data_IF_344363471928
#
_entry.id   IF_344363471928
#
_cell.length_a   1.000
_cell.length_b   1.000
_cell.length_c   1.000
_cell.angle_alpha   90.00
_cell.angle_beta   90.00
_cell.angle_gamma   90.00
#
_symmetry.space_group_name_H-M   'P 1'
#
loop_
_entity.id
_entity.type
_entity.pdbx_description
1 polymer ?
#
# COMPACT_ATOMS: atom_id res chain seq x y z
N UNK A 1 -27.35 24.39 -41.84
CA UNK A 1 -26.07 23.78 -42.19
C UNK A 1 -26.00 22.32 -41.93
N UNK A 2 -26.47 21.33 -42.71
CA UNK A 2 -26.10 19.85 -42.70
C UNK A 2 -25.74 19.64 -43.83
N UNK A 3 -24.38 19.19 -43.59
CA UNK A 3 -23.94 17.91 -44.78
C UNK A 3 -23.26 16.80 -44.54
N UNK A 4 -24.19 15.92 -43.92
CA UNK A 4 -23.74 14.40 -44.28
C UNK A 4 -22.67 13.82 -45.80
N UNK A 5 -21.57 13.35 -45.43
CA UNK A 5 -20.79 12.66 -46.51
C UNK A 5 -20.34 11.71 -46.64
N UNK A 6 -21.42 10.24 -47.07
CA UNK A 6 -21.15 8.82 -47.12
C UNK A 6 -20.83 8.87 -48.62
N UNK A 7 -19.33 7.70 -48.13
CA UNK A 7 -18.09 7.57 -48.98
C UNK A 7 -17.92 5.72 -49.34
N UNK A 8 -19.19 5.92 -50.38
CA UNK A 8 -18.74 4.48 -51.33
C UNK A 8 -17.74 3.34 -51.00
N UNK A 9 -18.19 2.15 -51.34
CA UNK A 9 -17.60 1.01 -50.76
C UNK A 9 -17.62 0.73 -52.87
N UNK A 10 -15.88 0.50 -52.87
CA UNK A 10 -15.34 -0.47 -53.93
C UNK A 10 -15.25 -2.00 -53.70
N UNK A 11 -15.96 -2.64 -54.38
CA UNK A 11 -15.51 -4.12 -54.52
C UNK A 11 -14.53 -4.36 -55.25
N UNK A 12 -13.43 -4.89 -55.31
CA UNK A 12 -13.20 -5.52 -56.23
C UNK A 12 -12.79 -7.05 -56.18
N UNK A 13 -13.25 -7.81 -57.58
CA UNK A 13 -13.42 -9.67 -56.98
C UNK A 13 -11.83 -9.60 -57.76
N UNK A 14 -11.16 -10.81 -57.30
CA UNK A 14 -10.62 -11.83 -57.95
C UNK A 14 -10.65 -13.26 -57.28
N UNK A 15 -10.58 -14.24 -57.97
CA UNK A 15 -11.22 -15.64 -57.94
C UNK A 15 -10.70 -16.43 -57.04
N UNK A 16 -11.35 -17.63 -56.87
CA UNK A 16 -11.08 -18.91 -56.24
C UNK A 16 -10.03 -19.68 -56.35
N UNK A 17 -9.06 -20.64 -55.64
CA UNK A 17 -8.85 -21.90 -55.52
C UNK A 17 -8.54 -22.09 -54.67
N UNK A 18 -9.62 -23.46 -53.65
CA UNK A 18 -9.04 -24.22 -52.38
C UNK A 18 -7.90 -24.24 -51.48
N UNK A 19 -7.90 -24.04 -50.29
CA UNK A 19 -7.12 -25.28 -49.56
C UNK A 19 -6.65 -24.99 -48.04
N UNK A 20 -7.09 -25.32 -47.11
CA UNK A 20 -6.71 -25.43 -45.76
C UNK A 20 -7.15 -24.62 -44.68
N UNK A 21 -8.05 -25.10 -44.04
CA UNK A 21 -8.15 -24.00 -42.82
C UNK A 21 -7.65 -24.11 -41.63
N UNK A 22 -6.98 -23.43 -41.41
CA UNK A 22 -6.17 -23.27 -39.64
C UNK A 22 -6.59 -21.75 -39.24
N UNK A 23 -7.44 -21.88 -38.31
CA UNK A 23 -8.23 -20.87 -37.52
C UNK A 23 -7.07 -20.17 -36.34
N UNK A 24 -6.17 -19.48 -37.07
CA UNK A 24 -5.12 -18.79 -36.29
C UNK A 24 -6.34 -17.54 -35.61
N UNK A 25 -6.52 -17.79 -33.92
CA UNK A 25 -7.00 -17.51 -32.95
C UNK A 25 -5.93 -15.94 -32.79
N UNK A 26 -6.47 -15.01 -33.35
CA UNK A 26 -5.84 -13.75 -32.67
C UNK A 26 -6.19 -13.06 -31.29
N UNK A 27 -4.89 -13.63 -30.64
CA UNK A 27 -4.51 -13.61 -29.42
C UNK A 27 -4.56 -11.91 -29.33
N UNK A 28 -5.83 -11.67 -28.66
CA UNK A 28 -6.12 -10.04 -28.42
C UNK A 28 -4.52 -10.03 -27.23
N UNK A 29 -4.24 -8.38 -27.43
CA UNK A 29 -3.53 -7.91 -26.32
C UNK A 29 -3.58 -8.66 -24.93
N UNK A 30 -3.05 -9.33 -24.36
CA UNK A 30 -2.85 -9.94 -23.00
C UNK A 30 -2.44 -8.71 -22.14
N UNK A 31 -3.51 -8.53 -21.26
CA UNK A 31 -3.34 -8.03 -19.84
C UNK A 31 -2.09 -8.29 -19.27
N UNK A 32 -1.46 -7.13 -19.07
CA UNK A 32 -0.21 -7.20 -18.69
C UNK A 32 -0.16 -8.16 -17.36
N UNK A 33 -0.34 -8.86 -16.42
CA UNK A 33 -0.18 -9.55 -15.30
C UNK A 33 0.77 -8.81 -14.40
N UNK A 34 0.50 -8.59 -13.32
CA UNK A 34 1.00 -8.19 -12.25
C UNK A 34 2.94 -8.85 -11.96
N UNK A 35 3.32 -9.93 -12.74
CA UNK A 35 4.24 -10.30 -12.74
C UNK A 35 5.56 -9.72 -14.03
N UNK A 36 4.59 -9.07 -15.28
CA UNK A 36 5.49 -8.61 -15.82
C UNK A 36 5.94 -7.21 -15.83
N UNK A 37 6.07 -6.80 -14.72
CA UNK A 37 6.32 -5.59 -14.60
C UNK A 37 8.42 -5.53 -14.22
N UNK A 38 9.13 -4.87 -15.12
CA UNK A 38 10.64 -5.06 -14.87
C UNK A 38 11.09 -4.66 -13.77
N UNK A 39 11.95 -5.00 -13.32
CA UNK A 39 12.53 -4.66 -11.55
C UNK A 39 13.38 -3.70 -12.19
N UNK A 40 12.89 -2.17 -11.39
CA UNK A 40 13.71 -1.10 -11.79
C UNK A 40 15.32 -1.23 -11.47
N UNK A 41 16.11 -0.71 -12.83
CA UNK A 41 17.73 -0.31 -12.33
C UNK A 41 18.30 0.18 -11.17
N UNK A 42 19.30 -0.33 -10.47
CA UNK A 42 19.78 0.15 -8.67
C UNK A 42 20.51 1.50 -9.27
N UNK A 43 20.88 2.07 -10.37
CA UNK A 43 21.51 3.04 -11.43
C UNK A 43 20.67 3.88 -12.05
N UNK A 44 20.34 4.89 -12.27
CA UNK A 44 20.05 6.01 -13.39
C UNK A 44 21.06 6.05 -14.12
N UNK A 45 20.82 5.22 -15.13
CA UNK A 45 22.22 5.75 -16.28
C UNK A 45 22.26 6.83 -17.02
N UNK A 46 21.21 7.17 -17.74
CA UNK A 46 21.03 8.39 -17.70
C UNK A 46 21.07 9.83 -17.11
N UNK A 47 20.78 10.26 -15.55
CA UNK A 47 21.45 10.80 -14.69
C UNK A 47 23.19 10.85 -14.81
N UNK A 48 23.52 9.70 -14.66
CA UNK A 48 25.41 9.66 -14.32
C UNK A 48 26.13 10.06 -15.86
N UNK A 49 25.26 9.97 -16.45
CA UNK A 49 26.12 10.21 -17.94
C UNK A 49 25.83 11.57 -17.90
N UNK A 50 24.53 12.11 -17.57
CA UNK A 50 24.27 13.44 -17.79
C UNK A 50 25.07 14.33 -16.49
N UNK A 51 25.25 13.83 -15.25
CA UNK A 51 25.95 14.63 -14.39
C UNK A 51 27.69 14.88 -14.71
N UNK A 52 28.50 13.68 -15.44
CA UNK A 52 29.81 13.66 -15.69
C UNK A 52 29.72 14.41 -16.88
N UNK A 53 28.76 14.66 -17.59
CA UNK A 53 28.75 16.24 -18.60
C UNK A 53 28.94 17.32 -17.93
N UNK A 54 28.07 17.66 -17.29
CA UNK A 54 28.22 18.76 -16.30
C UNK A 54 28.97 19.33 -15.72
N UNK A 55 29.44 18.13 -14.48
CA UNK A 55 30.46 18.38 -13.36
C UNK A 55 31.50 17.27 -13.36
N UNK A 56 32.66 16.87 -14.47
CA UNK A 56 33.28 15.80 -14.58
C UNK A 56 34.23 15.28 -13.15
N UNK A 57 34.76 16.67 -12.61
CA UNK A 57 35.40 16.28 -11.28
C UNK A 57 34.15 15.91 -10.05
N UNK A 58 33.45 15.51 -10.18
CA UNK A 58 32.63 15.29 -9.28
C UNK A 58 31.96 13.97 -9.03
N UNK A 59 31.83 12.95 -8.21
CA UNK A 59 31.08 12.27 -8.33
C UNK A 59 29.60 12.07 -8.14
N UNK A 60 28.96 11.26 -9.29
CA UNK A 60 27.74 11.47 -9.06
C UNK A 60 26.89 11.25 -7.62
N UNK A 61 25.56 11.90 -6.86
CA UNK A 61 25.12 12.36 -6.17
C UNK A 61 24.26 10.74 -5.60
N UNK A 62 24.37 10.23 -4.72
CA UNK A 62 23.57 8.88 -4.27
C UNK A 62 22.38 9.04 -4.71
N UNK A 63 21.36 7.92 -5.12
CA UNK A 63 19.42 8.49 -5.46
C UNK A 63 19.25 7.66 -4.30
N UNK A 64 18.52 7.67 -3.37
CA UNK A 64 17.58 6.78 -2.52
C UNK A 64 17.69 5.55 -2.78
N UNK A 65 17.65 4.94 -4.08
CA UNK A 65 17.70 3.54 -4.80
C UNK A 65 18.86 3.01 -4.39
N UNK A 66 19.85 3.33 -4.40
CA UNK A 66 20.97 3.19 -4.06
C UNK A 66 21.33 2.27 -2.64
N UNK A 67 20.45 2.74 -1.30
CA UNK A 67 20.68 2.09 -0.52
C UNK A 67 19.51 1.57 0.05
N UNK A 68 18.50 1.15 -1.36
CA UNK A 68 17.39 0.59 -1.26
C UNK A 68 17.65 -1.37 -1.64
N UNK A 69 17.29 -2.17 -1.20
CA UNK A 69 17.36 -3.55 -1.66
C UNK A 69 16.63 -3.96 -2.56
N UNK A 70 16.39 -3.96 -3.70
CA UNK A 70 15.53 -4.07 -4.62
C UNK A 70 14.40 -5.58 -4.41
N UNK A 71 13.15 -5.11 -4.49
CA UNK A 71 12.39 -6.32 -4.22
C UNK A 71 12.04 -7.39 -4.82
N UNK A 72 12.27 -8.60 -4.31
CA UNK A 72 12.09 -9.65 -5.20
C UNK A 72 10.90 -9.72 -6.11
N UNK A 73 11.22 -10.11 -7.48
CA UNK A 73 9.57 -10.40 -8.39
C UNK A 73 8.57 -11.49 -7.52
N UNK A 74 7.49 -11.24 -7.94
CA UNK A 74 6.43 -11.85 -7.58
C UNK A 74 6.44 -13.33 -7.82
N UNK A 75 6.27 -14.11 -6.80
CA UNK A 75 7.02 -15.65 -7.10
C UNK A 75 5.46 -15.97 -8.55
N UNK A 76 6.01 -16.89 -8.98
CA UNK A 76 4.58 -17.14 -9.47
C UNK A 76 3.65 -18.35 -8.62
N UNK A 77 4.14 -18.96 -7.53
CA UNK A 77 3.06 -19.58 -6.45
C UNK A 77 2.82 -18.56 -5.38
N UNK A 78 1.81 -18.80 -4.69
CA UNK A 78 1.82 -18.51 -3.44
C UNK A 78 2.41 -19.08 -2.07
N UNK A 79 3.57 -17.99 -2.02
CA UNK A 79 3.95 -18.40 -0.56
C UNK A 79 4.01 -18.70 0.47
N UNK A 80 4.14 -19.08 1.37
CA UNK A 80 3.32 -19.96 2.78
C UNK A 80 3.66 -18.56 4.24
N UNK A 81 4.55 -17.70 3.95
CA UNK A 81 4.37 -16.78 4.96
C UNK A 81 4.76 -15.57 4.23
N UNK A 82 4.24 -14.73 4.90
CA UNK A 82 4.34 -12.58 4.29
C UNK A 82 5.03 -12.45 5.23
N UNK A 83 6.15 -11.15 4.07
CA UNK A 83 6.96 -10.56 4.60
C UNK A 83 6.23 -9.32 5.36
N UNK A 84 6.70 -8.87 6.41
CA UNK A 84 6.46 -7.84 6.86
C UNK A 84 7.36 -6.66 7.20
N UNK A 85 7.34 -5.40 6.76
CA UNK A 85 7.89 -4.15 7.45
C UNK A 85 6.94 -3.58 8.04
N UNK A 86 6.99 -3.01 9.08
CA UNK A 86 6.63 -2.02 9.85
C UNK A 86 7.59 -0.67 10.28
N UNK A 87 7.28 0.36 9.94
CA UNK A 87 7.73 1.43 10.19
C UNK A 87 7.14 2.66 10.24
N UNK A 88 8.16 2.97 11.61
CA UNK A 88 7.48 4.42 12.22
C UNK A 88 8.73 6.00 11.55
N UNK A 89 8.02 7.09 11.32
CA UNK A 89 9.49 8.43 11.20
C UNK A 89 10.59 8.21 11.28
N UNK A 90 10.78 7.61 13.23
CA UNK A 90 11.81 7.30 14.00
C UNK A 90 12.31 6.30 14.25
N UNK A 91 11.82 5.20 13.62
CA UNK A 91 12.13 3.61 14.29
C UNK A 91 11.69 2.78 12.93
N UNK A 92 11.84 1.57 12.93
CA UNK A 92 11.24 0.32 12.32
C UNK A 92 11.25 -0.58 13.13
N UNK A 93 10.23 -0.98 13.54
CA UNK A 93 9.62 -1.93 14.73
C UNK A 93 9.72 -3.37 14.21
N UNK A 94 9.35 -3.37 13.06
CA UNK A 94 9.54 -5.23 12.51
C UNK A 94 10.19 -4.33 10.76
N UNK A 95 11.04 -5.69 10.46
CA UNK A 95 11.95 -5.50 9.32
C UNK A 95 12.22 -6.83 9.11
N UNK A 96 11.83 -6.96 7.67
CA UNK A 96 11.79 -8.09 6.69
C UNK A 96 11.80 -9.31 7.54
N UNK A 97 10.14 -9.30 8.45
CA UNK A 97 9.91 -10.47 9.11
C UNK A 97 9.07 -11.36 8.75
N UNK A 98 8.99 -12.95 8.60
CA UNK A 98 8.05 -13.43 8.19
C UNK A 98 6.85 -13.99 9.23
N UNK A 99 5.73 -13.58 8.89
CA UNK A 99 4.26 -13.98 9.79
C UNK A 99 3.30 -14.56 8.66
N UNK A 100 2.57 -14.95 9.86
CA UNK A 100 1.29 -15.68 9.24
C UNK A 100 0.33 -14.97 8.61
N UNK A 101 -0.11 -13.98 9.81
CA UNK A 101 -1.23 -12.60 9.02
C UNK A 101 -0.87 -11.44 10.06
N UNK A 102 -1.20 -10.62 9.07
CA UNK A 102 -1.77 -9.56 9.66
C UNK A 102 -2.94 -8.76 9.59
N UNK A 103 -3.32 -8.27 10.94
CA UNK A 103 -4.72 -7.85 10.98
C UNK A 103 -4.20 -6.31 10.74
N UNK A 104 -5.06 -4.89 10.02
CA UNK A 104 -4.73 -3.91 10.11
C UNK A 104 -5.83 -3.13 10.01
N UNK A 105 -6.03 -1.73 10.88
CA UNK A 105 -7.09 -1.24 10.68
C UNK A 105 -7.67 0.06 9.87
N UNK A 106 -8.10 -0.92 8.89
CA UNK A 106 -8.10 0.05 7.45
C UNK A 106 -9.65 1.14 7.68
N UNK A 107 -9.14 2.21 6.86
CA UNK A 107 -10.76 3.09 6.71
C UNK A 107 -12.34 2.45 6.79
N UNK A 108 -12.07 1.46 5.75
CA UNK A 108 -13.14 0.38 5.66
C UNK A 108 -14.06 -0.24 6.78
N UNK A 109 -12.50 -0.86 7.61
CA UNK A 109 -12.88 -1.67 8.67
C UNK A 109 -11.76 -2.39 9.17
N UNK A 110 -11.77 -3.85 10.01
CA UNK A 110 -10.96 -4.73 10.02
C UNK A 110 -10.39 -5.26 8.72
N UNK A 111 -9.08 -5.40 8.11
CA UNK A 111 -8.88 -6.38 7.15
C UNK A 111 -7.79 -7.04 7.75
N UNK A 112 -7.65 -8.75 7.22
CA UNK A 112 -6.85 -9.30 7.45
C UNK A 112 -5.97 -9.80 6.31
N UNK A 113 -4.44 -9.77 6.43
CA UNK A 113 -3.66 -9.71 5.42
C UNK A 113 -3.04 -11.26 5.54
N UNK A 114 -3.37 -12.33 4.64
CA UNK A 114 -2.38 -13.33 4.77
C UNK A 114 -1.25 -13.45 3.57
N UNK A 115 -0.86 -14.47 2.93
CA UNK A 115 0.44 -14.67 2.19
C UNK A 115 -0.34 -14.94 0.98
N UNK A 116 0.08 -13.98 -0.49
CA UNK A 116 -0.52 -13.94 -1.75
C UNK A 116 -2.35 -13.51 -1.52
N UNK A 117 -2.36 -12.26 -0.89
CA UNK A 117 -2.90 -11.13 -0.97
C UNK A 117 -3.54 -10.43 -1.93
N UNK A 118 -4.33 -9.96 -2.31
CA UNK A 118 -4.36 -8.89 -3.35
C UNK A 118 -3.69 -7.60 -3.04
N UNK A 119 -2.43 -7.60 -4.53
CA UNK A 119 -2.26 -6.29 -4.47
C UNK A 119 -2.86 -4.95 -3.87
N UNK A 120 -3.03 -4.43 -2.78
CA UNK A 120 -3.71 -3.00 -2.51
C UNK A 120 -3.12 -2.03 -1.76
N UNK A 121 -3.66 -0.85 -1.34
CA UNK A 121 -2.89 0.34 -0.83
C UNK A 121 -4.42 0.60 0.03
N UNK A 122 -3.90 0.82 1.60
CA UNK A 122 -5.09 0.96 2.64
C UNK A 122 -4.87 1.97 3.51
N UNK A 123 -5.68 3.01 3.50
CA UNK A 123 -5.42 4.10 4.40
C UNK A 123 -5.74 3.15 5.64
N UNK A 124 -4.62 3.74 6.72
CA UNK A 124 -5.40 3.15 8.47
C UNK A 124 -5.67 4.29 9.02
N UNK A 125 -6.83 3.78 10.06
CA UNK A 125 -7.73 4.56 10.87
C UNK A 125 -7.07 4.15 12.26
N UNK A 126 -6.80 5.23 13.44
CA UNK A 126 -6.67 4.67 14.62
C UNK A 126 -7.28 3.64 15.15
N UNK A 127 -6.33 2.73 15.69
CA UNK A 127 -6.91 1.10 16.00
C UNK A 127 -5.86 0.05 16.65
N UNK A 128 -6.58 -0.84 16.15
CA UNK A 128 -5.70 -2.21 16.54
C UNK A 128 -5.21 -2.71 15.35
N UNK A 129 -3.29 -2.67 15.49
CA UNK A 129 -3.36 -3.92 14.62
C UNK A 129 -2.27 -4.90 15.06
N UNK A 130 -2.92 -5.89 14.58
CA UNK A 130 -1.97 -7.83 15.15
C UNK A 130 -1.26 -7.87 14.09
N UNK A 131 0.03 -8.69 14.36
CA UNK A 131 0.60 -9.32 14.17
C UNK A 131 1.00 -11.04 14.69
N UNK A 132 0.51 -11.89 13.57
CA UNK A 132 0.18 -13.03 14.25
C UNK A 132 1.16 -14.13 13.52
N UNK A 133 2.10 -14.50 14.69
CA UNK A 133 3.35 -15.35 14.17
C UNK A 133 3.76 -17.07 14.92
N UNK A 134 2.50 -17.92 14.21
CA UNK A 134 2.14 -19.28 14.80
C UNK A 134 1.12 -18.83 16.01
N UNK A 135 1.77 -19.22 17.42
CA UNK A 135 0.62 -19.03 18.83
C UNK A 135 1.02 -17.61 19.19
N UNK A 136 2.19 -16.61 18.58
CA UNK A 136 2.41 -15.19 19.11
C UNK A 136 1.61 -14.28 18.44
N UNK A 137 1.06 -13.56 19.48
CA UNK A 137 0.21 -12.51 18.97
C UNK A 137 0.70 -10.98 19.14
N UNK A 138 1.81 -10.33 18.58
CA UNK A 138 2.03 -8.83 18.75
C UNK A 138 0.91 -7.74 18.57
N UNK A 139 0.78 -7.00 19.92
CA UNK A 139 -0.22 -5.91 19.52
C UNK A 139 -0.07 -4.91 19.51
N UNK A 140 0.18 -3.81 18.34
CA UNK A 140 0.13 -2.56 18.52
C UNK A 140 -1.09 -1.69 18.29
N UNK A 141 -1.15 -0.28 18.84
CA UNK A 141 -2.10 0.59 18.88
C UNK A 141 -1.37 1.40 17.99
N UNK A 142 -2.44 1.53 16.78
CA UNK A 142 -1.63 2.20 15.54
C UNK A 142 -2.48 4.03 15.40
N UNK A 143 -1.42 4.98 15.18
CA UNK A 143 -2.56 6.27 15.47
C UNK A 143 -3.31 6.51 14.08
N UNK A 144 -2.49 6.66 12.77
CA UNK A 144 -2.77 6.50 11.43
C UNK A 144 -1.97 6.17 10.28
N UNK A 145 -2.28 6.29 9.02
CA UNK A 145 -0.72 5.46 8.05
C UNK A 145 -1.33 5.10 6.76
N UNK A 146 -0.66 4.02 6.28
CA UNK A 146 -0.62 3.81 5.53
C UNK A 146 -0.09 1.75 5.20
N UNK A 147 -1.17 1.34 4.39
CA UNK A 147 -0.64 -0.01 4.43
C UNK A 147 -0.77 -0.59 2.47
N UNK A 148 0.58 -0.78 2.54
CA UNK A 148 0.81 -1.47 1.08
C UNK A 148 0.90 -2.95 1.07
N UNK A 149 0.01 -3.46 0.14
CA UNK A 149 -0.02 -4.44 0.36
C UNK A 149 0.42 -5.24 -0.94
N UNK A 150 1.73 -5.72 -1.29
CA UNK A 150 2.24 -6.37 -2.60
C UNK A 150 1.63 -7.58 -2.78
N UNK A 151 1.88 -7.42 -4.57
CA UNK A 151 1.13 -8.86 -5.28
C UNK A 151 2.63 -10.11 -4.76
N UNK A 152 3.85 -9.49 -4.17
CA UNK A 152 4.63 -10.47 -3.90
C UNK A 152 4.96 -11.43 -2.19
N UNK A 153 3.59 -11.24 -1.69
CA UNK A 153 2.98 -11.20 -0.10
C UNK A 153 4.01 -10.38 0.57
N UNK A 154 5.07 -9.44 0.03
CA UNK A 154 5.27 -8.15 0.86
C UNK A 154 4.40 -7.13 1.69
N UNK A 155 3.79 -6.69 2.65
CA UNK A 155 3.36 -5.80 3.28
C UNK A 155 3.77 -5.15 3.95
N UNK A 156 4.41 -3.67 3.57
CA UNK A 156 4.64 -2.20 4.34
C UNK A 156 3.77 -1.76 4.91
N UNK A 157 4.24 -1.52 6.21
CA UNK A 157 3.09 -0.72 6.92
C UNK A 157 3.63 0.35 7.06
N UNK A 158 3.30 1.65 7.08
CA UNK A 158 3.87 3.06 7.23
C UNK A 158 2.94 3.83 8.42
N UNK A 159 3.34 3.71 9.60
CA UNK A 159 2.47 4.48 10.52
C UNK A 159 3.20 5.66 11.04
N UNK A 160 2.51 6.43 11.75
CA UNK A 160 3.08 7.77 12.14
C UNK A 160 3.02 7.24 13.57
N UNK A 161 2.46 6.87 14.44
CA UNK A 161 2.87 6.51 15.59
C UNK A 161 2.45 5.16 15.66
N UNK A 162 3.37 4.11 16.48
CA UNK A 162 2.74 2.94 17.02
C UNK A 162 2.98 2.60 18.56
N UNK A 163 2.22 2.23 19.10
CA UNK A 163 2.63 1.77 20.79
C UNK A 163 2.21 0.36 21.16
N UNK A 164 2.73 -0.50 21.17
CA UNK A 164 2.54 -1.42 22.05
C UNK A 164 1.74 -1.93 22.98
N UNK A 165 0.14 -2.72 23.24
CA UNK A 165 -0.97 -2.53 23.88
C UNK A 165 -0.31 -1.94 25.66
N UNK A 166 0.52 -3.22 26.50
CA UNK A 166 1.09 -3.51 27.42
C UNK A 166 1.54 -1.80 28.08
N UNK A 167 1.72 -0.61 26.78
CA UNK A 167 2.88 0.56 27.57
C UNK A 167 1.16 1.75 27.50
N UNK A 168 0.44 1.23 27.23
CA UNK A 168 -1.09 2.44 26.84
C UNK A 168 -1.74 2.21 28.51
N UNK A 169 -2.00 3.25 29.25
CA UNK A 169 -2.67 3.52 30.69
C UNK A 169 -4.12 3.38 30.28
N UNK A 170 -5.19 2.98 30.97
CA UNK A 170 -6.01 2.54 30.11
C UNK A 170 -7.38 4.03 31.04
N UNK A 171 -6.53 4.35 32.26
CA UNK A 171 -7.26 5.43 33.06
C UNK A 171 -6.55 6.87 32.32
N UNK A 172 -5.93 7.26 31.47
CA UNK A 172 -5.44 8.23 30.83
C UNK A 172 -6.13 8.22 29.41
N UNK A 173 -6.49 6.77 29.24
CA UNK A 173 -7.36 6.80 27.95
C UNK A 173 -8.37 7.59 28.33
N UNK A 174 -9.16 6.92 29.41
CA UNK A 174 -10.96 7.37 30.46
C UNK A 174 -10.25 8.88 30.23
N UNK A 175 -9.77 9.70 30.83
CA UNK A 175 -9.49 10.81 31.06
C UNK A 175 -9.54 11.52 29.99
N UNK A 176 -8.93 11.53 28.96
CA UNK A 176 -8.23 12.19 27.25
C UNK A 176 -9.86 12.19 26.65
N UNK A 177 -10.49 10.25 26.81
CA UNK A 177 -11.99 10.74 25.86
C UNK A 177 -13.20 11.66 26.84
N UNK A 178 -12.72 11.88 27.94
CA UNK A 178 -13.80 12.62 28.83
C UNK A 178 -13.10 14.09 27.89
N UNK A 179 -12.36 14.67 28.06
CA UNK A 179 -11.61 16.23 28.18
C UNK A 179 -12.03 16.24 26.34
N UNK A 180 -11.79 15.24 25.51
CA UNK A 180 -12.03 15.82 24.33
C UNK A 180 -13.27 15.59 23.92
N UNK A 181 -14.18 15.03 24.45
CA UNK A 181 -15.74 14.87 24.47
C UNK A 181 -16.08 16.62 25.00
N UNK A 182 -15.59 17.01 25.84
CA UNK A 182 -16.42 18.46 26.46
C UNK A 182 -15.53 19.33 25.46
N UNK A 183 -14.29 18.79 24.89
CA UNK A 183 -14.11 20.38 24.16
C UNK A 183 -15.17 20.29 22.59
N UNK A 184 -15.21 18.86 21.78
CA UNK A 184 -16.05 18.99 21.21
C UNK A 184 -17.38 19.69 21.41
N UNK A 185 -18.28 19.50 22.38
CA UNK A 185 -19.37 20.10 23.27
C UNK A 185 -19.05 21.70 23.15
N UNK A 186 -18.10 21.98 23.39
CA UNK A 186 -17.55 23.40 23.66
C UNK A 186 -17.53 24.22 22.66
N UNK A 187 -16.53 23.29 21.98
CA UNK A 187 -16.21 24.05 20.65
C UNK A 187 -17.33 24.66 19.54
N UNK A 188 -16.80 26.14 19.59
CA UNK A 188 -17.46 27.24 18.15
C UNK A 188 -17.11 26.97 16.92
N UNK A 189 -15.34 26.86 16.49
CA UNK A 189 -15.22 27.17 15.21
C UNK A 189 -15.38 25.56 14.72
N UNK A 190 -14.91 25.71 13.47
CA UNK A 190 -15.15 24.04 12.63
C UNK A 190 -13.91 23.68 12.49
N UNK A 191 -12.81 24.21 12.95
CA UNK A 191 -11.69 23.84 13.03
C UNK A 191 -11.42 23.21 14.69
N UNK A 192 -12.18 23.87 15.86
CA UNK A 192 -11.96 23.53 17.21
C UNK A 192 -12.84 21.88 17.00
N UNK A 193 -13.42 21.96 16.13
CA UNK A 193 -14.42 20.90 15.97
C UNK A 193 -14.02 19.59 15.61
N UNK A 194 -13.38 19.57 14.70
CA UNK A 194 -12.93 19.08 13.91
C UNK A 194 -11.14 18.22 14.68
N UNK A 195 -10.47 19.32 15.34
CA UNK A 195 -9.23 18.70 16.24
C UNK A 195 -10.14 18.06 17.54
N UNK A 196 -10.93 18.54 18.31
CA UNK A 196 -11.93 17.16 19.34
C UNK A 196 -12.52 16.58 18.06
N UNK A 197 -13.02 16.44 17.46
CA UNK A 197 -13.44 14.92 16.94
C UNK A 197 -12.38 13.99 16.93
N UNK A 198 -11.15 14.18 16.03
CA UNK A 198 -9.67 13.39 15.76
C UNK A 198 -9.42 13.26 17.23
N UNK A 199 -9.25 13.92 18.58
CA UNK A 199 -9.08 13.63 19.98
C UNK A 199 -10.06 12.19 20.30
N UNK A 200 -11.57 12.22 19.82
CA UNK A 200 -12.45 11.41 20.59
C UNK A 200 -12.59 10.26 19.79
N UNK A 201 -11.95 10.19 18.55
CA UNK A 201 -11.79 9.50 17.45
C UNK A 201 -10.81 8.09 17.93
N UNK A 202 -9.94 8.88 18.29
CA UNK A 202 -8.55 8.05 18.60
C UNK A 202 -7.93 7.51 20.20
N UNK A 203 -9.29 8.55 21.11
CA UNK A 203 -9.34 7.70 22.57
C UNK A 203 -10.37 6.76 22.99
N UNK A 204 -11.44 7.00 21.88
CA UNK A 204 -12.94 6.43 21.51
C UNK A 204 -11.81 4.42 20.82
N UNK A 205 -10.94 4.51 19.80
CA UNK A 205 -9.87 3.51 19.42
C UNK A 205 -9.13 2.98 20.44
N UNK A 206 -8.49 3.84 20.76
CA UNK A 206 -7.86 3.47 22.15
C UNK A 206 -8.63 2.74 23.24
N UNK A 207 -9.81 3.17 23.68
CA UNK A 207 -10.59 2.45 24.85
C UNK A 207 -11.01 0.99 24.25
N UNK A 208 -11.58 0.92 23.29
CA UNK A 208 -11.99 -0.56 22.54
C UNK A 208 -10.71 -1.18 22.45
N UNK A 209 -9.38 -0.73 21.60
CA UNK A 209 -8.41 -1.59 21.30
C UNK A 209 -7.93 -2.47 22.92
N UNK A 210 -8.12 -1.47 24.30
CA UNK A 210 -8.04 -2.08 25.31
C UNK A 210 -9.06 -2.80 26.06
N UNK A 211 -10.26 -2.97 25.68
CA UNK A 211 -11.34 -3.91 26.21
C UNK A 211 -11.30 -4.96 25.75
N UNK A 212 -11.16 -5.09 24.51
CA UNK A 212 -11.29 -6.27 23.46
C UNK A 212 -12.59 -6.31 22.54
#
# INVERSE_FOLDING_TARGET
MYRHASRLLIRSSSSSASGGRAAAAAAGPRAAFSTDVPAPATEDTGFVEAWRKVAPSLEPPKTPSAFMKPRPPTPSSIPSKLTVNFVLPYQSEISNKEVDMVIIPATTGQMGVLPGHVATIAELKPGLLSVHEGNEVNKYFVSSGFAFIHANSFADIVAVEAVPLDRIDSSLVQKGLADFTQKLNSATTDLEKAEAQIGVDVHSALNAALTG
#
